data_IF_089499428029
#
_entry.id   IF_089499428029
#
_cell.length_a   1.000
_cell.length_b   1.000
_cell.length_c   1.000
_cell.angle_alpha   90.00
_cell.angle_beta   90.00
_cell.angle_gamma   90.00
#
_symmetry.space_group_name_H-M   'P 1'
#
loop_
_entity.id
_entity.type
_entity.pdbx_description
1 polymer ?
#
# COMPACT_ATOMS: atom_id res chain seq x y z
N UNK A 1 -30.89 21.86 29.04
CA UNK A 1 -29.10 22.20 28.78
C UNK A 1 -28.80 20.79 27.95
N UNK A 2 -29.33 21.29 26.28
CA UNK A 2 -29.05 19.86 25.09
C UNK A 2 -27.77 20.31 24.93
N UNK A 3 -26.65 19.65 25.15
CA UNK A 3 -25.80 19.77 24.39
C UNK A 3 -26.26 19.55 22.70
N UNK A 4 -25.90 20.09 21.90
CA UNK A 4 -26.56 19.91 20.24
C UNK A 4 -25.72 18.70 20.33
N UNK A 5 -26.87 18.17 19.00
CA UNK A 5 -26.14 16.51 18.48
C UNK A 5 -24.60 16.48 17.23
N UNK A 6 -24.76 17.84 17.40
CA UNK A 6 -23.62 18.48 16.58
C UNK A 6 -21.89 17.88 17.10
N UNK A 7 -22.17 18.63 18.47
CA UNK A 7 -21.30 18.70 19.68
C UNK A 7 -20.64 17.26 19.79
N UNK A 8 -21.48 16.08 20.01
CA UNK A 8 -21.40 15.05 19.90
C UNK A 8 -20.57 14.19 18.69
N UNK A 9 -20.95 14.56 17.43
CA UNK A 9 -20.62 13.79 16.10
C UNK A 9 -19.09 14.21 15.61
N UNK A 10 -18.77 15.57 16.32
CA UNK A 10 -17.30 16.15 16.55
C UNK A 10 -16.48 15.12 17.40
N UNK A 11 -16.96 14.94 18.59
CA UNK A 11 -16.14 14.37 19.48
C UNK A 11 -15.82 13.13 19.41
N UNK A 12 -17.09 12.42 18.55
CA UNK A 12 -17.07 10.98 17.85
C UNK A 12 -15.91 10.72 16.85
N UNK A 13 -15.68 11.78 15.81
CA UNK A 13 -14.81 11.84 14.46
C UNK A 13 -13.58 12.24 15.12
N UNK A 14 -13.56 13.04 16.04
CA UNK A 14 -12.16 13.49 16.67
C UNK A 14 -11.14 12.46 17.00
N UNK A 15 -12.21 11.38 17.98
CA UNK A 15 -11.50 10.14 18.41
C UNK A 15 -11.12 9.38 17.62
N UNK A 16 -11.93 8.96 16.41
CA UNK A 16 -11.32 8.19 14.91
C UNK A 16 -10.15 8.99 14.49
N UNK A 17 -10.11 10.05 14.45
CA UNK A 17 -8.74 10.42 13.81
C UNK A 17 -7.39 10.23 14.77
N UNK A 18 -7.88 10.36 15.80
CA UNK A 18 -6.63 10.64 16.79
C UNK A 18 -6.18 9.42 16.90
N UNK A 19 -7.06 8.03 16.65
CA UNK A 19 -6.66 6.40 16.23
C UNK A 19 -6.25 6.48 15.18
N UNK A 20 -6.68 6.60 14.00
CA UNK A 20 -6.10 6.78 12.54
C UNK A 20 -4.29 7.62 12.37
N UNK A 21 -4.38 8.60 13.55
CA UNK A 21 -3.13 9.35 13.72
C UNK A 21 -2.12 8.09 13.94
N UNK A 22 -2.61 7.48 15.22
CA UNK A 22 -1.93 6.58 16.09
C UNK A 22 -1.28 5.36 15.09
N UNK A 23 -2.57 4.81 14.62
CA UNK A 23 -2.38 3.80 13.21
C UNK A 23 -1.43 4.03 12.00
N UNK A 24 -1.14 5.35 11.46
CA UNK A 24 -0.37 5.71 10.52
C UNK A 24 0.82 5.70 11.05
N UNK A 25 1.73 6.14 12.01
CA UNK A 25 2.55 6.39 13.00
C UNK A 25 3.16 5.05 13.08
N UNK A 26 2.20 3.99 13.57
CA UNK A 26 2.70 2.80 14.02
C UNK A 26 2.99 1.77 12.71
N UNK A 27 1.96 1.91 11.35
CA UNK A 27 2.19 0.99 10.66
C UNK A 27 3.92 1.79 9.84
N UNK A 28 3.87 3.25 9.68
CA UNK A 28 5.30 3.56 9.83
C UNK A 28 6.77 3.29 10.26
N UNK A 29 6.40 3.30 11.17
CA UNK A 29 7.70 2.82 12.30
C UNK A 29 7.48 1.07 11.91
N UNK A 30 6.48 0.11 12.12
CA UNK A 30 6.63 -1.09 11.84
C UNK A 30 7.36 -1.48 10.39
N UNK A 31 6.81 -0.59 9.53
CA UNK A 31 7.34 -0.83 8.14
C UNK A 31 8.85 -0.33 7.69
N UNK A 32 9.39 1.01 8.69
CA UNK A 32 10.72 1.74 8.61
C UNK A 32 11.53 0.44 9.21
N UNK A 33 11.01 -0.15 10.67
CA UNK A 33 11.47 -1.53 10.89
C UNK A 33 12.03 -2.58 10.77
N UNK A 34 10.86 -3.34 9.93
CA UNK A 34 10.56 -4.18 8.87
C UNK A 34 11.98 -4.70 7.70
N UNK A 35 11.89 -3.25 7.07
CA UNK A 35 13.13 -3.05 6.10
C UNK A 35 14.43 -2.47 6.28
N UNK A 36 14.64 -1.99 7.65
CA UNK A 36 16.01 -2.27 8.64
C UNK A 36 16.45 -3.89 8.73
N UNK A 37 15.70 -4.96 9.03
CA UNK A 37 15.63 -6.55 9.23
C UNK A 37 16.17 -6.75 8.33
N UNK A 38 15.09 -6.52 6.81
CA UNK A 38 15.70 -7.00 6.16
C UNK A 38 16.46 -6.81 4.77
N UNK A 39 16.93 -5.69 5.33
CA UNK A 39 18.37 -4.98 5.05
C UNK A 39 19.57 -6.09 5.44
N UNK A 40 19.71 -6.25 6.94
CA UNK A 40 20.38 -6.96 7.78
C UNK A 40 20.59 -8.70 7.29
N UNK A 41 18.94 -9.61 6.75
CA UNK A 41 18.56 -10.30 6.58
C UNK A 41 19.35 -10.56 5.12
N UNK A 42 19.10 -9.68 3.82
CA UNK A 42 19.66 -9.89 2.38
C UNK A 42 21.33 -9.94 3.12
N UNK A 43 22.20 -9.00 3.74
CA UNK A 43 23.32 -9.46 3.94
C UNK A 43 23.82 -10.35 4.36
N UNK A 44 23.24 -11.09 5.36
CA UNK A 44 23.68 -12.44 5.80
C UNK A 44 23.50 -13.31 4.83
N UNK A 45 22.15 -13.15 3.89
CA UNK A 45 21.87 -14.54 2.86
C UNK A 45 22.72 -13.95 2.09
N UNK A 46 23.80 -13.21 1.53
CA UNK A 46 24.69 -12.91 0.67
C UNK A 46 25.68 -13.07 0.93
N UNK A 47 26.60 -13.29 2.22
CA UNK A 47 27.19 -13.76 3.56
C UNK A 47 26.93 -15.23 3.19
N UNK A 48 26.32 -15.83 3.23
CA UNK A 48 25.61 -17.49 3.15
C UNK A 48 25.77 -17.88 1.94
N UNK A 49 25.50 -17.26 0.71
CA UNK A 49 26.02 -17.92 -0.67
C UNK A 49 27.40 -17.13 -1.12
N UNK A 50 28.42 -16.46 -0.51
CA UNK A 50 29.75 -15.96 -0.91
C UNK A 50 29.60 -14.62 -1.94
N UNK A 51 28.38 -14.10 -1.64
CA UNK A 51 28.39 -12.73 -2.93
C UNK A 51 28.96 -11.40 -1.99
N UNK A 52 29.98 -11.32 -2.62
CA UNK A 52 30.93 -10.14 -1.36
C UNK A 52 31.23 -8.63 -2.38
N UNK A 53 30.88 -9.21 -3.41
CA UNK A 53 31.82 -7.88 -4.60
C UNK A 53 30.36 -7.36 -5.33
N UNK A 54 30.19 -8.37 -6.34
CA UNK A 54 28.95 -7.79 -7.67
C UNK A 54 27.67 -8.53 -7.08
N UNK A 55 26.52 -7.82 -7.69
CA UNK A 55 25.12 -8.31 -7.87
C UNK A 55 24.62 -9.31 -6.49
N UNK A 56 25.09 -8.44 -5.63
CA UNK A 56 24.47 -8.51 -4.24
C UNK A 56 22.77 -8.89 -4.24
N UNK A 57 22.50 -9.64 -4.12
CA UNK A 57 20.55 -9.40 -3.19
C UNK A 57 20.77 -7.82 -2.61
N UNK A 58 21.52 -7.62 -1.61
CA UNK A 58 20.99 -6.51 -0.57
C UNK A 58 21.28 -5.14 -2.11
N UNK A 59 22.16 -5.20 -2.71
CA UNK A 59 22.52 -3.81 -3.87
C UNK A 59 21.33 -4.26 -4.52
N UNK A 60 20.58 -5.48 -5.38
CA UNK A 60 19.44 -5.60 -5.80
C UNK A 60 18.64 -4.95 -5.92
N UNK A 61 17.77 -4.97 -4.71
CA UNK A 61 16.74 -4.53 -3.80
C UNK A 61 17.45 -3.15 -3.32
N UNK A 62 18.27 -2.76 -3.33
CA UNK A 62 18.11 -1.65 -2.44
C UNK A 62 17.41 -0.33 -2.50
N UNK A 63 17.28 0.32 -3.87
CA UNK A 63 16.36 1.15 -4.91
C UNK A 63 14.90 0.77 -3.93
N UNK A 64 14.14 -0.32 -4.12
CA UNK A 64 13.34 -0.72 -3.77
C UNK A 64 12.75 -0.56 -1.94
N UNK A 65 13.99 -0.94 -1.42
CA UNK A 65 14.49 -0.73 -0.01
C UNK A 65 14.14 0.56 0.36
N UNK A 66 14.67 1.77 -0.51
CA UNK A 66 15.01 2.99 -0.61
C UNK A 66 13.07 3.56 -0.69
N UNK A 67 12.89 2.85 -2.00
CA UNK A 67 11.30 3.86 -2.32
C UNK A 67 10.32 3.16 -1.06
N UNK A 68 10.24 1.83 -0.91
CA UNK A 68 9.26 1.86 0.61
C UNK A 68 9.64 2.05 1.73
N UNK A 69 10.58 2.93 1.91
CA UNK A 69 10.84 3.69 3.71
C UNK A 69 10.55 4.65 2.92
N UNK A 70 10.99 5.24 1.84
CA UNK A 70 10.30 7.10 1.82
C UNK A 70 8.86 7.69 1.85
N UNK A 71 8.28 5.83 0.74
CA UNK A 71 6.87 5.94 1.35
C UNK A 71 6.29 5.69 2.69
N UNK A 72 7.02 5.09 3.37
CA UNK A 72 7.03 5.20 5.05
C UNK A 72 6.92 6.12 5.77
N UNK A 73 7.98 6.92 5.44
CA UNK A 73 7.85 8.42 5.86
C UNK A 73 6.87 9.26 5.54
N UNK A 74 6.26 9.00 4.32
CA UNK A 74 5.23 9.91 3.96
C UNK A 74 4.19 9.51 4.71
N UNK A 75 3.92 8.12 5.43
CA UNK A 75 2.57 8.12 6.12
C UNK A 75 3.12 8.87 7.01
N UNK A 76 4.05 8.92 7.88
CA UNK A 76 4.55 9.93 9.24
C UNK A 76 3.87 11.20 8.63
N UNK A 77 4.36 11.77 7.75
CA UNK A 77 4.00 13.27 7.31
C UNK A 77 2.35 13.42 7.39
N UNK A 78 2.21 12.50 7.05
CA UNK A 78 0.43 11.88 6.69
C UNK A 78 -0.29 12.55 8.73
N UNK A 79 0.39 11.63 8.96
CA UNK A 79 -0.13 11.28 10.58
C UNK A 79 0.01 12.70 11.39
N UNK A 80 1.23 14.12 11.20
CA UNK A 80 1.37 14.32 11.75
C UNK A 80 0.60 16.13 10.74
N UNK A 81 0.07 15.85 9.87
CA UNK A 81 -0.81 16.91 9.21
C UNK A 81 -1.68 16.42 10.25
N UNK A 82 -3.17 15.14 10.25
CA UNK A 82 -3.69 14.79 10.72
C UNK A 82 -3.49 16.01 12.20
N UNK A 83 -2.82 15.31 13.19
CA UNK A 83 -2.49 15.89 14.37
C UNK A 83 -2.72 17.50 14.48
N UNK A 84 -1.79 17.70 13.62
CA UNK A 84 -2.29 19.65 13.41
C UNK A 84 -3.11 20.17 12.96
N UNK A 85 -4.44 19.31 12.41
CA UNK A 85 -5.23 19.69 12.01
C UNK A 85 -6.34 20.10 12.53
N UNK A 86 -6.82 21.05 13.21
CA UNK A 86 -8.07 21.43 14.09
C UNK A 86 -9.50 20.72 13.96
N UNK A 87 -9.66 20.65 12.76
CA UNK A 87 -11.28 19.53 12.27
C UNK A 87 -10.53 18.50 11.65
N UNK A 88 -11.70 17.16 12.09
CA UNK A 88 -11.58 15.96 10.91
C UNK A 88 -12.15 16.91 9.57
N UNK A 89 -10.80 16.08 8.40
CA UNK A 89 -10.99 16.66 7.14
C UNK A 89 -10.84 15.27 6.17
N UNK A 90 -11.71 15.16 5.00
CA UNK A 90 -12.12 14.11 4.27
C UNK A 90 -10.34 14.13 3.14
N UNK A 91 -10.37 15.65 2.91
CA UNK A 91 -8.94 15.30 2.74
C UNK A 91 -7.45 14.89 3.28
N UNK A 92 -7.51 14.63 4.65
CA UNK A 92 -6.54 13.89 5.42
C UNK A 92 -6.54 12.58 4.95
N UNK A 93 -7.77 12.10 4.68
CA UNK A 93 -8.20 10.76 4.94
C UNK A 93 -7.55 9.86 3.78
N UNK A 94 -8.21 11.17 2.57
CA UNK A 94 -7.91 10.88 1.35
C UNK A 94 -6.30 10.30 1.49
N UNK A 95 -5.43 11.47 1.52
CA UNK A 95 -4.46 11.39 1.90
C UNK A 95 -3.62 10.68 2.14
N UNK A 96 -4.36 10.12 3.79
CA UNK A 96 -3.71 8.56 4.48
C UNK A 96 -3.99 7.39 3.71
N UNK A 97 -5.35 7.16 2.86
CA UNK A 97 -5.20 6.21 1.94
C UNK A 97 -4.69 5.90 0.71
N UNK A 98 -4.25 7.65 -0.11
CA UNK A 98 -3.59 7.57 -1.24
C UNK A 98 -1.95 6.89 -0.83
N UNK A 99 -1.18 7.12 0.48
CA UNK A 99 0.00 7.03 1.09
C UNK A 99 0.52 5.74 1.59
N UNK A 100 -1.07 5.07 2.20
CA UNK A 100 -1.01 3.69 2.70
C UNK A 100 -1.02 3.05 1.24
N UNK A 101 -1.36 2.99 0.43
CA UNK A 101 -1.61 2.34 -1.41
C UNK A 101 -0.29 2.31 -1.29
N UNK A 102 0.26 3.61 -1.36
CA UNK A 102 1.54 3.84 -2.07
C UNK A 102 2.85 2.82 -1.54
N UNK A 103 2.86 3.41 -0.14
CA UNK A 103 3.41 2.39 0.67
C UNK A 103 3.13 0.50 0.53
N UNK A 104 2.12 0.20 0.49
CA UNK A 104 1.69 -1.32 -0.31
C UNK A 104 2.11 -1.67 -1.27
N UNK A 105 2.25 -0.65 -2.20
CA UNK A 105 2.86 -1.22 -3.74
C UNK A 105 3.83 -1.27 -3.65
N UNK A 106 4.93 0.01 -2.98
CA UNK A 106 6.10 0.17 -2.88
C UNK A 106 6.86 -2.11 -2.35
N UNK A 107 6.06 -2.04 -1.32
CA UNK A 107 6.40 -3.44 0.03
C UNK A 107 6.01 -4.73 -1.65
N UNK A 108 5.34 -4.60 -2.27
CA UNK A 108 4.88 -5.45 -3.27
C UNK A 108 5.83 -5.67 -4.17
N UNK A 109 6.12 -4.63 -4.77
CA UNK A 109 6.90 -4.55 -6.21
C UNK A 109 8.47 -5.00 -5.58
N UNK A 110 9.12 -4.67 -4.43
CA UNK A 110 9.79 -5.41 -3.18
C UNK A 110 10.11 -6.97 -2.93
N UNK A 111 8.68 -7.53 -3.22
CA UNK A 111 8.56 -8.76 -3.61
C UNK A 111 9.13 -9.11 -4.94
N UNK A 112 8.11 -8.84 -6.06
CA UNK A 112 8.51 -8.72 -7.48
C UNK A 112 10.09 -8.65 -7.78
N UNK A 113 10.59 -7.90 -7.16
CA UNK A 113 12.61 -7.57 -7.43
C UNK A 113 13.10 -8.97 -7.24
N UNK A 114 12.74 -9.22 -5.93
CA UNK A 114 13.21 -10.21 -5.16
C UNK A 114 12.95 -11.46 -6.19
N UNK A 115 11.55 -11.46 -6.38
CA UNK A 115 11.47 -13.17 -7.37
C UNK A 115 12.42 -12.90 -8.59
N UNK A 116 12.44 -11.60 -9.35
CA UNK A 116 13.36 -11.24 -10.29
C UNK A 116 14.77 -11.64 -10.49
N UNK A 117 15.49 -11.40 -9.11
CA UNK A 117 16.65 -11.08 -8.55
C UNK A 117 16.83 -13.25 -8.63
N UNK A 118 15.74 -13.74 -7.97
CA UNK A 118 15.85 -15.25 -8.03
C UNK A 118 15.67 -16.10 -9.35
N UNK A 119 14.83 -15.70 -10.22
CA UNK A 119 14.80 -15.88 -11.93
C UNK A 119 16.18 -15.43 -12.74
N UNK A 120 16.70 -14.49 -12.37
CA UNK A 120 18.46 -14.07 -13.04
C UNK A 120 19.37 -14.99 -12.81
N UNK A 121 19.08 -14.98 -11.20
CA UNK A 121 20.06 -16.46 -10.23
C UNK A 121 20.00 -17.66 -10.30
N UNK A 122 18.59 -17.83 -10.28
CA UNK A 122 18.51 -19.62 -10.41
C UNK A 122 18.48 -19.96 -11.78
N UNK A 123 18.38 -19.26 -13.27
CA UNK A 123 18.71 -19.81 -14.40
C UNK A 123 20.38 -19.96 -14.32
N UNK A 124 21.60 -19.13 -13.61
CA UNK A 124 22.73 -19.72 -13.43
C UNK A 124 22.97 -20.67 -12.57
N UNK A 125 22.28 -21.11 -11.92
CA UNK A 125 22.40 -21.94 -10.77
C UNK A 125 21.70 -23.86 -11.46
N UNK A 126 20.72 -24.09 -12.44
CA UNK A 126 20.16 -24.66 -13.15
C UNK A 126 21.19 -25.75 -13.46
N UNK A 127 20.88 -26.21 -14.61
CA UNK A 127 21.56 -27.50 -15.41
C UNK A 127 22.32 -26.99 -16.05
N UNK A 128 22.07 -25.54 -16.53
CA UNK A 128 22.28 -24.50 -17.71
C UNK A 128 23.61 -23.84 -16.89
N UNK A 129 24.07 -23.41 -15.94
CA UNK A 129 24.77 -23.10 -15.04
C UNK A 129 26.31 -24.18 -14.61
N UNK A 130 25.70 -25.22 -14.85
CA UNK A 130 26.68 -26.61 -14.38
C UNK A 130 27.43 -26.86 -16.32
N UNK A 131 26.72 -26.83 -17.33
CA UNK A 131 27.59 -27.12 -18.37
C UNK A 131 28.06 -25.37 -18.85
N UNK A 132 28.14 -24.29 -18.12
CA UNK A 132 28.96 -23.12 -18.56
C UNK A 132 30.33 -23.35 -17.66
N UNK A 133 30.23 -24.19 -16.69
CA UNK A 133 31.27 -24.67 -15.32
C UNK A 133 32.15 -25.89 -16.02
N UNK A 134 31.33 -26.84 -16.88
CA UNK A 134 32.04 -27.91 -17.83
C UNK A 134 32.43 -27.75 -18.86
N UNK A 135 31.90 -26.55 -19.37
CA UNK A 135 32.67 -26.05 -20.78
C UNK A 135 34.05 -25.28 -20.89
N UNK A 136 34.07 -24.74 -19.80
CA UNK A 136 35.34 -24.14 -18.88
C UNK A 136 36.88 -24.76 -19.12
N UNK A 137 36.45 -26.08 -18.41
CA UNK A 137 37.60 -26.54 -18.05
C UNK A 137 38.14 -27.82 -19.73
N UNK A 138 38.81 -26.89 -20.75
CA UNK A 138 39.63 -27.48 -21.64
C UNK A 138 40.63 -26.36 -22.45
N UNK A 139 41.79 -26.97 -21.75
CA UNK A 139 43.10 -26.37 -21.92
C UNK A 139 42.85 -25.65 -23.17
N UNK A 140 43.93 -24.40 -23.06
CA UNK A 140 44.13 -23.26 -24.81
C UNK A 140 44.19 -23.93 -25.80
N UNK A 141 43.91 -23.07 -26.57
CA UNK A 141 43.93 -22.42 -28.02
C UNK A 141 44.23 -21.32 -27.96
N UNK A 142 44.75 -20.47 -28.57
CA UNK A 142 45.12 -19.31 -29.24
C UNK A 142 44.19 -19.05 -30.01
N UNK A 143 43.55 -17.63 -30.65
CA UNK A 143 42.41 -16.69 -31.20
C UNK A 143 42.00 -17.22 -33.04
N UNK A 144 40.96 -17.38 -33.05
CA UNK A 144 40.53 -16.80 -34.17
C UNK A 144 40.30 -15.03 -34.53
N UNK A 145 40.49 -14.30 -35.11
CA UNK A 145 40.25 -12.96 -35.77
C UNK A 145 38.67 -12.71 -35.87
N UNK A 146 38.16 -11.85 -35.56
CA UNK A 146 37.17 -10.79 -36.11
C UNK A 146 36.75 -11.04 -37.94
N UNK A 147 35.45 -11.44 -38.17
CA UNK A 147 35.10 -11.38 -39.17
C UNK A 147 33.96 -9.44 -39.08
N UNK A 148 34.49 -8.88 -39.97
CA UNK A 148 33.64 -7.89 -40.21
C UNK A 148 32.25 -7.81 -41.19
N UNK A 149 31.53 -7.15 -40.93
CA UNK A 149 30.23 -6.59 -41.79
C UNK A 149 29.09 -7.46 -42.40
N UNK A 150 28.14 -7.66 -42.61
CA UNK A 150 27.53 -7.32 -43.53
C UNK A 150 25.92 -6.08 -42.98
N UNK A 151 25.81 -5.01 -43.43
CA UNK A 151 24.49 -4.29 -43.33
C UNK A 151 23.67 -4.40 -44.27
N UNK A 152 22.67 -4.21 -43.49
CA UNK A 152 21.44 -5.11 -44.91
C UNK A 152 20.39 -4.41 -44.23
N UNK A 153 19.64 -3.26 -44.60
CA UNK A 153 18.39 -2.33 -44.95
C UNK A 153 16.88 -2.37 -43.40
N UNK A 154 16.49 -1.33 -44.04
CA UNK A 154 15.35 -0.89 -42.97
C UNK A 154 13.95 -1.64 -43.92
N UNK A 155 12.98 -1.81 -43.17
CA UNK A 155 11.31 -1.74 -43.89
C UNK A 155 10.31 -1.96 -43.11
N UNK A 156 9.55 -0.80 -41.98
CA UNK A 156 8.33 -1.11 -41.63
C UNK A 156 7.23 -2.09 -41.36
N UNK A 157 6.59 -1.38 -40.23
CA UNK A 157 5.52 -1.10 -39.99
C UNK A 157 4.46 -2.70 -39.55
N UNK A 158 4.07 -2.88 -38.43
CA UNK A 158 2.05 -2.75 -38.47
C UNK A 158 1.84 -3.88 -38.24
N UNK A 159 1.12 -4.36 -36.67
CA UNK A 159 -0.35 -4.44 -36.02
C UNK A 159 -0.07 -4.61 -35.00
N UNK A 160 -1.11 -3.76 -34.04
CA UNK A 160 -1.63 -3.76 -32.78
C UNK A 160 -2.03 -5.13 -31.84
N UNK A 161 -1.63 -5.55 -31.12
CA UNK A 161 -2.85 -6.56 -30.75
C UNK A 161 -3.27 -5.89 -29.01
N UNK A 162 -4.47 -5.46 -28.91
CA UNK A 162 -5.31 -5.11 -27.69
C UNK A 162 -5.24 -6.29 -26.88
N UNK A 163 -5.50 -5.88 -25.27
CA UNK A 163 -6.31 -6.86 -24.18
C UNK A 163 -5.08 -7.15 -23.34
N UNK A 164 -5.34 -7.95 -22.25
CA UNK A 164 -6.06 -7.73 -20.83
C UNK A 164 -5.93 -6.82 -19.84
N UNK A 165 -6.73 -6.18 -19.14
CA UNK A 165 -6.41 -5.39 -17.70
C UNK A 165 -6.78 -6.70 -17.05
N UNK A 166 -5.98 -7.23 -16.10
CA UNK A 166 -6.36 -7.97 -15.68
C UNK A 166 -6.35 -7.04 -13.88
N UNK A 167 -7.38 -7.19 -13.23
CA UNK A 167 -7.99 -7.05 -11.74
C UNK A 167 -7.84 -8.19 -11.04
N UNK A 168 -6.74 -7.39 -10.49
CA UNK A 168 -6.03 -7.96 -9.69
C UNK A 168 -7.14 -8.10 -8.20
N UNK A 169 -8.17 -8.82 -7.85
CA UNK A 169 -8.91 -8.98 -7.12
C UNK A 169 -7.60 -8.96 -5.56
N UNK A 170 -8.22 -8.36 -4.58
CA UNK A 170 -7.81 -8.16 -3.25
C UNK A 170 -8.22 -9.20 -2.18
N UNK A 171 -8.95 -10.13 -3.01
CA UNK A 171 -9.17 -11.42 -2.00
C UNK A 171 -8.66 -12.75 -1.98
N UNK A 172 -7.46 -12.78 -2.84
CA UNK A 172 -6.70 -14.08 -2.47
C UNK A 172 -6.02 -14.50 -1.78
N UNK A 173 -5.52 -14.05 -0.63
CA UNK A 173 -3.94 -14.01 0.19
C UNK A 173 -4.26 -15.17 1.44
N UNK A 174 -5.34 -15.94 1.60
CA UNK A 174 -5.33 -17.24 2.61
C UNK A 174 -5.56 -18.22 1.77
N UNK A 175 -4.60 -18.61 1.08
CA UNK A 175 -4.31 -20.28 0.62
C UNK A 175 -3.44 -20.56 2.07
N UNK A 176 -4.49 -20.91 3.12
CA UNK A 176 -3.95 -22.15 3.91
C UNK A 176 -2.74 -23.11 3.90
N UNK A 177 -1.59 -22.92 3.71
CA UNK A 177 -0.32 -24.07 3.71
C UNK A 177 -0.85 -24.98 5.13
N UNK A 178 -1.58 -26.19 5.13
CA UNK A 178 -1.30 -27.21 5.55
C UNK A 178 0.00 -27.31 5.41
N UNK A 179 0.64 -27.84 6.99
CA UNK A 179 2.13 -28.39 7.45
C UNK A 179 2.16 -29.89 7.29
N UNK A 180 2.31 -30.03 6.47
CA UNK A 180 2.52 -31.93 5.50
C UNK A 180 4.03 -32.45 6.32
N UNK A 181 3.86 -32.74 7.68
CA UNK A 181 5.20 -33.45 8.03
C UNK A 181 5.17 -34.77 6.92
N UNK A 182 6.54 -34.83 6.37
CA UNK A 182 7.19 -35.74 5.68
C UNK A 182 8.25 -35.68 5.17
N UNK A 183 9.19 -36.37 6.37
CA UNK A 183 11.02 -36.50 6.25
C UNK A 183 11.22 -36.63 4.87
N UNK A 184 12.19 -35.85 4.42
CA UNK A 184 13.49 -35.63 3.00
C UNK A 184 14.07 -34.00 3.38
N UNK A 185 15.39 -34.58 3.83
CA UNK A 185 16.19 -33.35 3.56
C UNK A 185 16.46 -32.58 2.34
N UNK A 186 15.35 -31.78 1.86
CA UNK A 186 15.48 -30.89 1.13
C UNK A 186 15.10 -29.71 1.15
N UNK A 187 16.13 -28.65 1.61
CA UNK A 187 16.31 -27.46 1.94
C UNK A 187 14.73 -26.50 2.02
N UNK A 188 14.08 -25.90 2.50
CA UNK A 188 13.77 -24.30 2.68
C UNK A 188 14.57 -23.53 1.64
N UNK A 189 13.78 -23.96 0.08
CA UNK A 189 14.65 -23.23 -0.53
C UNK A 189 15.18 -21.23 -0.45
N UNK A 190 16.57 -21.75 0.07
CA UNK A 190 17.44 -20.25 0.76
C UNK A 190 17.42 -19.58 -0.70
N UNK A 191 16.31 -18.68 -0.86
CA UNK A 191 16.12 -17.62 -2.21
C UNK A 191 15.85 -16.28 -1.61
N UNK A 192 16.01 -15.46 -2.15
CA UNK A 192 16.12 -13.96 -1.88
C UNK A 192 14.38 -13.60 -1.82
N UNK A 193 13.42 -14.48 -2.36
CA UNK A 193 12.11 -13.73 -2.59
C UNK A 193 11.54 -14.56 -0.90
N UNK A 194 12.10 -15.96 -0.33
CA UNK A 194 11.50 -16.26 0.77
C UNK A 194 12.41 -15.35 1.33
N UNK A 195 13.48 -14.81 1.66
CA UNK A 195 13.97 -14.10 2.80
C UNK A 195 12.76 -12.73 2.58
N UNK A 196 12.64 -11.78 1.71
CA UNK A 196 11.50 -10.98 1.50
C UNK A 196 10.33 -10.90 2.22
N UNK A 197 9.32 -12.16 1.90
CA UNK A 197 8.29 -12.41 2.08
C UNK A 197 8.23 -13.11 3.34
N UNK A 198 8.89 -13.91 3.99
CA UNK A 198 9.13 -13.79 5.35
C UNK A 198 9.30 -12.53 5.85
N UNK A 199 10.38 -11.63 6.23
CA UNK A 199 10.69 -10.56 6.78
C UNK A 199 9.40 -9.50 6.77
N UNK A 200 8.62 -9.69 5.63
CA UNK A 200 7.99 -8.12 5.03
C UNK A 200 6.58 -8.72 6.16
N UNK A 201 6.40 -10.12 6.54
CA UNK A 201 5.00 -10.68 6.34
C UNK A 201 4.16 -10.29 7.66
N UNK A 202 5.10 -9.73 8.98
CA UNK A 202 4.82 -8.62 10.11
C UNK A 202 3.90 -7.63 9.72
N UNK A 203 4.47 -6.86 9.18
CA UNK A 203 4.26 -5.47 8.31
C UNK A 203 3.17 -5.78 7.77
N UNK A 204 2.30 -6.05 7.17
CA UNK A 204 1.16 -6.89 6.42
C UNK A 204 0.41 -6.85 7.66
N UNK A 205 -0.25 -7.42 8.71
CA UNK A 205 -0.88 -7.17 9.51
C UNK A 205 -0.81 -5.46 10.20
N UNK A 206 -0.31 -4.92 10.04
CA UNK A 206 -0.22 -3.18 10.19
C UNK A 206 -1.21 -2.86 9.63
N UNK A 207 -0.93 -2.68 8.01
CA UNK A 207 -1.78 -2.69 6.74
C UNK A 207 -3.59 -3.05 7.06
N UNK A 208 -3.69 -4.16 8.03
CA UNK A 208 -5.15 -4.34 7.83
C UNK A 208 -5.80 -3.46 8.56
N UNK A 209 -5.18 -3.09 9.91
CA UNK A 209 -5.25 -2.27 10.40
C UNK A 209 -5.68 -0.82 10.00
N UNK A 210 -4.45 -0.37 9.62
CA UNK A 210 -4.62 0.77 8.91
C UNK A 210 -5.87 0.81 7.81
N UNK A 211 -6.57 -0.16 7.05
CA UNK A 211 -6.95 0.03 6.26
C UNK A 211 -8.25 0.37 6.75
N UNK A 212 -8.79 -0.55 8.31
CA UNK A 212 -10.33 -0.55 8.36
C UNK A 212 -10.03 0.68 9.36
N UNK A 213 -9.37 1.28 9.97
CA UNK A 213 -9.24 2.50 10.32
C UNK A 213 -9.53 3.61 9.67
N UNK A 214 -8.90 3.71 8.37
CA UNK A 214 -9.39 4.50 7.52
C UNK A 214 -10.79 4.43 7.06
N UNK A 215 -11.32 3.39 6.65
CA UNK A 215 -12.58 2.98 6.41
C UNK A 215 -13.73 3.63 7.52
N UNK A 216 -12.99 3.61 8.93
CA UNK A 216 -13.91 3.93 9.92
C UNK A 216 -13.62 5.51 9.85
N UNK A 217 -12.52 6.18 9.98
CA UNK A 217 -12.50 7.37 9.58
C UNK A 217 -13.25 8.04 9.01
N UNK A 218 -13.99 7.62 7.90
CA UNK A 218 -14.58 8.00 6.80
C UNK A 218 -15.65 7.90 7.13
N UNK A 219 -16.36 6.94 7.19
CA UNK A 219 -17.73 6.86 8.25
C UNK A 219 -18.19 7.61 9.03
N UNK A 220 -17.26 8.13 9.70
CA UNK A 220 -17.53 8.95 11.25
C UNK A 220 -17.30 10.52 10.14
N UNK A 221 -16.78 10.74 9.56
CA UNK A 221 -17.10 11.89 8.51
C UNK A 221 -18.10 12.16 7.78
N UNK A 222 -18.88 10.88 7.15
CA UNK A 222 -19.77 11.18 6.14
C UNK A 222 -21.13 11.04 7.23
N UNK A 223 -22.44 11.95 7.35
CA UNK A 223 -23.50 11.95 8.05
C UNK A 223 -23.99 10.98 7.48
N UNK A 224 -25.13 10.36 8.54
CA UNK A 224 -25.90 8.87 7.78
C UNK A 224 -26.88 9.32 7.31
N UNK A 225 -27.85 9.22 5.94
CA UNK A 225 -28.95 9.33 4.85
C UNK A 225 -29.76 9.76 6.12
N UNK A 226 -29.96 8.89 7.38
CA UNK A 226 -30.62 9.26 8.36
C UNK A 226 -30.60 10.53 9.51
N UNK A 227 -29.46 10.98 9.69
CA UNK A 227 -29.04 11.81 10.08
C UNK A 227 -29.24 13.67 9.15
N UNK A 228 -29.00 13.31 8.25
CA UNK A 228 -29.59 14.33 6.98
C UNK A 228 -30.71 14.83 6.99
N UNK A 229 -31.61 13.44 7.18
CA UNK A 229 -32.92 13.80 6.90
C UNK A 229 -34.10 13.74 8.03
N UNK A 230 -32.65 13.88 9.85
CA UNK A 230 -33.48 13.58 10.80
C UNK A 230 -33.39 15.73 10.54
N UNK A 231 -32.27 16.40 10.44
CA UNK A 231 -31.82 17.47 10.33
C UNK A 231 -32.92 18.53 9.52
N UNK A 232 -32.99 17.77 8.34
CA UNK A 232 -33.66 18.77 7.19
C UNK A 232 -35.22 18.26 7.66
N UNK A 233 -36.11 17.40 8.57
CA UNK A 233 -36.89 17.75 9.41
C UNK A 233 -37.25 18.60 10.72
N UNK A 234 -35.99 18.80 11.19
CA UNK A 234 -35.61 19.47 12.42
C UNK A 234 -35.71 20.94 12.17
N UNK A 235 -35.26 21.44 10.90
CA UNK A 235 -35.51 22.81 10.19
C UNK A 235 -36.47 23.24 9.22
N UNK A 236 -37.31 21.72 8.93
CA UNK A 236 -38.94 22.36 8.24
C UNK A 236 -39.78 22.65 9.29
N UNK A 237 -39.66 22.09 10.95
CA UNK A 237 -40.69 22.12 11.69
C UNK A 237 -40.11 23.56 12.32
N UNK A 238 -38.69 23.88 12.49
CA UNK A 238 -38.79 25.19 13.09
C UNK A 238 -39.30 26.41 11.68
N UNK A 239 -38.76 26.21 10.68
CA UNK A 239 -39.59 27.41 9.70
C UNK A 239 -41.26 27.57 10.14
N UNK A 240 -41.73 25.95 10.11
CA UNK A 240 -43.57 25.86 10.21
C UNK A 240 -43.48 26.31 11.22
N UNK A 241 -42.94 26.35 13.07
CA UNK A 241 -43.51 27.21 14.10
C UNK A 241 -42.84 28.66 13.74
N UNK A 242 -41.89 28.86 12.93
CA UNK A 242 -42.03 30.85 13.30
C UNK A 242 -43.08 31.29 12.19
N UNK A 243 -42.99 30.89 10.83
CA UNK A 243 -44.32 31.14 10.40
C UNK A 243 -45.51 31.42 11.00
N UNK A 244 -46.21 30.66 11.98
CA UNK A 244 -47.32 31.22 12.72
C UNK A 244 -47.48 31.61 13.69
N UNK A 245 -46.34 32.73 13.96
CA UNK A 245 -46.51 33.67 14.66
C UNK A 245 -46.93 35.31 14.31
N UNK A 246 -47.12 35.73 12.77
CA UNK A 246 -47.43 36.34 12.60
C UNK A 246 -48.84 36.92 12.13
N UNK A 247 -49.66 36.94 13.27
CA UNK A 247 -50.65 37.76 13.12
C UNK A 247 -51.65 39.37 12.82
N UNK A 248 -51.77 39.70 11.75
CA UNK A 248 -52.21 40.98 11.91
C UNK A 248 -53.76 40.98 12.51
N UNK A 249 -53.60 41.77 13.49
CA UNK A 249 -55.03 41.94 14.10
C UNK A 249 -55.34 43.26 13.55
N UNK A 250 -56.55 43.45 12.54
CA UNK A 250 -56.91 44.60 12.48
C UNK A 250 -58.46 44.08 12.04
N UNK A 251 -59.14 44.89 13.11
CA UNK A 251 -60.51 44.89 13.85
C UNK A 251 -60.98 45.04 12.89
N UNK A 252 -62.32 44.59 12.17
CA UNK A 252 -63.67 45.19 11.77
C UNK A 252 -64.26 46.27 12.48
N UNK A 253 -64.90 47.41 11.75
CA UNK A 253 -65.83 48.28 12.13
C UNK A 253 -66.81 48.18 11.20
N UNK A 254 -67.69 47.81 10.79
CA UNK A 254 -69.50 47.85 10.06
C UNK A 254 -69.88 49.14 10.03
N UNK A 255 -70.07 49.63 8.61
CA UNK A 255 -71.60 50.26 8.16
C UNK A 255 -72.58 50.89 9.22
N UNK A 256 -72.72 51.75 8.55
CA UNK A 256 -74.16 51.93 8.18
C UNK A 256 -74.52 54.24 8.58
N UNK A 257 -75.45 54.58 7.41
CA UNK A 257 -76.38 55.79 7.25
C UNK A 257 -75.21 57.26 7.04
#
# INVERSE_FOLDING_TARGET
>A
MGKSTTTMYNEAAEQEFNKLEQVLNQTAGDTASCLKVLKGNLSEYDSRHGLHFTNTSKSFLRSDIRAAKDSASELKHVANQIRKSKEPSESEITAARNKMNATFDAMTLLKKTARAYDEKNGKATGITGMIDNVLINKDGKDGKDGKDGKDGKDGKDGKEKEKKKETESEGSWFSKNKSGNQGGALGTSDTVETVVKSTLRDSFAGFTVLKHQIATAEKALTPSLADRAKEAVLGVADKLRSDSKTSPTHGGKTTSA
#
